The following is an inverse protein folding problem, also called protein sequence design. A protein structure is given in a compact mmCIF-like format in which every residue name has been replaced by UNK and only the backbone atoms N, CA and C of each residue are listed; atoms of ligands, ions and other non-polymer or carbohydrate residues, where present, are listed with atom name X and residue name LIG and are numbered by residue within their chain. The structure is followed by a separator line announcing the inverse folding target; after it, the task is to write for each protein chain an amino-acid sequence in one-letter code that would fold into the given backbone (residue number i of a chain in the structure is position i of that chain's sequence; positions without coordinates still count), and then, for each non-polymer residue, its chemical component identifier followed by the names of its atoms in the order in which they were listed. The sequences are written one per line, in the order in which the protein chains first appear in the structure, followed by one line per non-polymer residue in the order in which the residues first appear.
data_IF_746131779462
#
_entry.id   IF_746131779462
#
_cell.length_a   1.000
_cell.length_b   1.000
_cell.length_c   1.000
_cell.angle_alpha   90.00
_cell.angle_beta   90.00
_cell.angle_gamma   90.00
#
_symmetry.space_group_name_H-M   'P 1'
#
loop_
_entity.id
_entity.type
_entity.pdbx_description
1 polymer ?
#
# COMPACT_ATOMS: atom_id res chain seq x y z
N UNK A 1 69.90 -67.71 -29.12
CA UNK A 1 71.29 -66.81 -29.06
C UNK A 1 70.45 -65.28 -28.60
N UNK A 2 70.62 -64.46 -28.20
CA UNK A 2 72.08 -64.22 -26.66
C UNK A 2 71.13 -63.33 -26.04
N UNK A 3 71.36 -62.76 -24.20
CA UNK A 3 72.15 -63.71 -23.73
C UNK A 3 71.34 -63.43 -22.30
N UNK A 4 71.32 -63.96 -21.58
CA UNK A 4 70.91 -63.89 -20.50
C UNK A 4 72.10 -63.43 -19.26
N UNK A 5 72.17 -62.56 -18.57
CA UNK A 5 73.10 -62.42 -17.36
C UNK A 5 72.70 -62.60 -16.20
N UNK A 6 73.27 -62.74 -15.29
CA UNK A 6 73.01 -63.55 -13.60
C UNK A 6 73.80 -62.90 -12.64
N UNK A 7 73.38 -61.85 -12.86
CA UNK A 7 73.61 -61.15 -11.01
C UNK A 7 72.91 -60.64 -10.41
N UNK A 8 72.21 -60.54 -8.79
CA UNK A 8 71.64 -60.11 -8.36
C UNK A 8 70.40 -60.73 -7.71
N UNK A 9 70.75 -61.54 -7.09
CA UNK A 9 70.30 -62.05 -5.99
C UNK A 9 71.36 -61.54 -4.92
N UNK A 10 70.44 -60.90 -3.53
CA UNK A 10 70.78 -60.47 -2.62
C UNK A 10 70.35 -58.70 -2.22
N UNK A 11 69.42 -58.37 -2.59
CA UNK A 11 68.79 -57.13 -1.64
C UNK A 11 67.90 -57.76 -0.96
N UNK A 12 67.87 -57.41 0.61
CA UNK A 12 66.84 -58.12 2.03
C UNK A 12 66.27 -56.81 1.28
N UNK A 13 64.98 -57.02 1.51
CA UNK A 13 63.39 -55.55 1.67
C UNK A 13 63.56 -55.37 3.13
N UNK A 14 63.21 -54.22 3.21
CA UNK A 14 62.75 -54.07 4.95
C UNK A 14 61.44 -54.08 5.11
N UNK A 15 61.22 -54.30 6.21
CA UNK A 15 59.96 -54.59 6.75
C UNK A 15 59.03 -53.75 6.46
N UNK A 16 58.06 -53.57 5.71
CA UNK A 16 57.02 -52.19 6.09
C UNK A 16 56.59 -51.96 7.90
N UNK A 17 57.17 -50.64 7.62
CA UNK A 17 57.10 -49.77 8.57
C UNK A 17 55.17 -50.09 9.60
N UNK A 18 54.81 -49.94 10.75
CA UNK A 18 53.66 -50.24 11.43
C UNK A 18 52.44 -49.30 10.81
N UNK A 19 51.08 -49.76 10.32
CA UNK A 19 50.26 -48.80 9.94
C UNK A 19 49.94 -47.72 10.59
N UNK A 20 49.85 -46.36 10.10
CA UNK A 20 49.84 -45.37 10.48
C UNK A 20 48.89 -45.03 11.53
N UNK A 21 48.76 -44.99 12.52
CA UNK A 21 47.17 -44.05 13.39
C UNK A 21 46.62 -43.52 12.64
N UNK A 22 45.37 -44.27 12.23
CA UNK A 22 43.93 -43.83 11.21
C UNK A 22 43.79 -42.35 12.45
N UNK A 23 43.74 -41.23 11.79
CA UNK A 23 43.06 -39.75 12.40
C UNK A 23 41.59 -40.11 11.90
N UNK A 24 40.88 -40.73 12.90
CA UNK A 24 39.36 -40.99 12.76
C UNK A 24 39.46 -39.50 12.42
N UNK A 25 39.08 -39.26 11.34
CA UNK A 25 38.13 -38.08 10.66
C UNK A 25 36.77 -38.37 11.10
N UNK A 26 36.56 -37.90 12.70
CA UNK A 26 35.49 -37.70 13.38
C UNK A 26 34.05 -37.49 11.77
N UNK A 27 33.05 -38.88 11.82
CA UNK A 27 32.19 -39.04 10.76
C UNK A 27 31.21 -37.76 11.62
N UNK A 28 31.47 -36.55 11.24
CA UNK A 28 29.89 -35.80 11.15
C UNK A 28 28.76 -36.00 10.62
N UNK A 29 28.04 -36.90 11.15
CA UNK A 29 26.51 -37.70 10.64
C UNK A 29 26.09 -36.23 9.96
N UNK A 30 25.95 -36.30 8.76
CA UNK A 30 24.87 -35.36 8.01
C UNK A 30 23.46 -35.08 8.98
N UNK A 31 23.72 -33.24 9.11
CA UNK A 31 23.07 -32.80 9.37
C UNK A 31 21.39 -33.39 9.41
N UNK A 32 20.60 -33.46 10.67
CA UNK A 32 19.21 -34.22 10.47
C UNK A 32 18.65 -33.12 9.63
N UNK A 33 17.40 -33.37 8.75
CA UNK A 33 16.74 -32.54 8.02
C UNK A 33 15.81 -31.09 8.92
N UNK A 34 15.97 -31.59 10.16
CA UNK A 34 15.10 -30.40 11.22
C UNK A 34 16.52 -29.91 11.16
N UNK A 35 17.78 -29.95 11.60
CA UNK A 35 19.10 -29.57 12.10
C UNK A 35 19.32 -28.42 10.57
N UNK A 36 19.18 -28.88 9.70
CA UNK A 36 19.11 -28.35 7.78
C UNK A 36 18.42 -27.25 7.65
N UNK A 37 17.55 -27.06 8.36
CA UNK A 37 16.13 -26.03 8.08
C UNK A 37 16.62 -24.98 8.70
N UNK A 38 17.18 -25.58 10.45
CA UNK A 38 17.21 -24.54 10.97
C UNK A 38 18.87 -23.80 11.04
N UNK A 39 19.78 -24.67 10.28
CA UNK A 39 20.99 -23.82 10.03
C UNK A 39 20.68 -23.39 8.70
N UNK A 40 19.37 -23.41 7.86
CA UNK A 40 19.23 -22.54 6.79
C UNK A 40 18.69 -21.39 7.33
N UNK A 41 17.70 -21.30 8.26
CA UNK A 41 16.56 -20.36 8.84
C UNK A 41 17.87 -19.12 9.40
N UNK A 42 18.62 -19.70 10.54
CA UNK A 42 20.25 -18.95 10.75
C UNK A 42 20.81 -17.69 9.77
N UNK A 43 21.17 -19.14 8.92
CA UNK A 43 21.93 -18.28 7.77
C UNK A 43 20.81 -16.90 7.22
N UNK A 44 19.64 -17.68 6.86
CA UNK A 44 19.07 -16.08 6.27
C UNK A 44 18.40 -15.29 7.14
N UNK A 45 18.74 -15.16 8.24
CA UNK A 45 18.63 -14.03 9.37
C UNK A 45 19.39 -13.53 9.36
N UNK A 46 20.76 -14.33 9.82
CA UNK A 46 22.13 -13.43 9.75
C UNK A 46 22.81 -12.66 8.79
N UNK A 47 21.96 -12.82 7.36
CA UNK A 47 22.49 -12.40 6.24
C UNK A 47 20.78 -11.52 6.04
N UNK A 48 19.99 -10.93 7.04
CA UNK A 48 18.74 -10.54 5.97
C UNK A 48 18.81 -8.85 6.28
N UNK A 49 18.71 -8.14 5.19
CA UNK A 49 18.31 -6.96 5.38
C UNK A 49 17.12 -6.70 4.19
N UNK A 50 16.44 -5.26 4.69
CA UNK A 50 15.59 -4.72 3.07
C UNK A 50 16.02 -4.19 2.50
N UNK A 51 17.28 -4.46 2.29
CA UNK A 51 17.87 -3.72 0.93
C UNK A 51 16.79 -4.46 -0.14
N UNK A 52 16.74 -4.01 -1.60
CA UNK A 52 16.09 -4.60 -2.86
C UNK A 52 14.95 -4.71 -2.77
N UNK A 53 14.33 -5.16 -0.91
CA UNK A 53 12.68 -4.85 -0.84
C UNK A 53 11.98 -4.40 -1.25
N UNK A 54 10.84 -4.28 -1.79
CA UNK A 54 9.68 -3.03 -2.11
C UNK A 54 8.84 -3.66 -1.10
N UNK A 55 8.18 -2.35 -0.63
CA UNK A 55 6.89 -2.17 -0.26
C UNK A 55 5.66 -2.31 -1.51
N UNK A 56 4.95 -3.36 -1.50
CA UNK A 56 3.79 -3.90 -2.62
C UNK A 56 2.94 -2.41 -2.21
N UNK A 57 2.46 -2.17 -3.00
CA UNK A 57 1.00 -1.13 -3.45
C UNK A 57 0.00 -1.68 -2.52
N UNK A 58 -0.57 -1.14 -2.29
CA UNK A 58 -2.11 -1.73 -1.40
C UNK A 58 -2.71 -2.03 -3.05
N UNK A 59 -2.99 -1.42 -3.83
CA UNK A 59 -3.69 -1.48 -5.47
C UNK A 59 -3.11 -2.51 -5.65
N UNK A 60 -2.24 -3.32 -5.58
CA UNK A 60 -2.03 -4.94 -6.01
C UNK A 60 -2.37 -6.28 -5.70
N UNK A 61 -3.12 -5.74 -4.42
CA UNK A 61 -3.42 -6.97 -3.34
C UNK A 61 -4.98 -6.73 -3.77
N UNK A 62 -6.08 -7.70 -3.30
CA UNK A 62 -7.27 -7.57 -3.54
C UNK A 62 -8.40 -7.21 -2.48
N UNK A 63 -8.57 -6.11 -2.46
CA UNK A 63 -8.95 -5.36 -1.57
C UNK A 63 -10.79 -5.66 -1.18
N UNK A 64 -11.21 -7.05 -1.36
CA UNK A 64 -12.44 -6.52 -0.77
C UNK A 64 -13.29 -6.15 0.13
N UNK A 65 -12.43 -6.39 1.61
CA UNK A 65 -12.99 -5.62 2.75
C UNK A 65 -12.42 -3.80 2.86
N UNK A 66 -11.53 -3.82 2.03
CA UNK A 66 -10.76 -2.24 2.41
C UNK A 66 -11.90 -1.11 1.71
N UNK A 67 -12.21 0.10 2.23
CA UNK A 67 -12.83 1.18 2.04
C UNK A 67 -12.40 1.59 0.26
N UNK A 68 -13.38 1.26 -0.24
CA UNK A 68 -13.14 2.17 -1.87
C UNK A 68 -14.08 2.75 -2.42
N UNK A 69 -13.99 3.68 -3.43
CA UNK A 69 -14.72 4.27 -4.25
C UNK A 69 -14.53 4.34 -5.20
N UNK A 70 -15.89 4.40 -6.41
CA UNK A 70 -15.59 4.42 -7.77
C UNK A 70 -16.37 5.46 -8.55
N UNK A 71 -16.00 6.21 -9.35
CA UNK A 71 -16.46 7.13 -9.86
C UNK A 71 -16.64 6.69 -11.61
N UNK A 72 -17.42 7.69 -12.00
CA UNK A 72 -17.72 7.24 -13.53
C UNK A 72 -18.47 9.21 -13.74
N UNK A 73 -18.51 8.84 -14.78
CA UNK A 73 -19.28 10.26 -15.46
C UNK A 73 -20.68 10.92 -15.05
N UNK A 74 -21.66 10.23 -14.18
CA UNK A 74 -22.53 10.91 -13.87
C UNK A 74 -22.72 10.25 -11.93
N UNK A 75 -21.60 9.64 -11.89
CA UNK A 75 -22.47 9.11 -10.34
C UNK A 75 -20.90 8.25 -9.67
N UNK A 76 -21.16 8.73 -8.41
CA UNK A 76 -20.07 8.04 -7.34
C UNK A 76 -20.47 6.86 -6.79
N UNK A 77 -19.71 5.80 -6.29
CA UNK A 77 -20.03 4.62 -5.44
C UNK A 77 -19.25 4.29 -4.45
N UNK A 78 -20.04 4.03 -3.01
CA UNK A 78 -18.60 3.57 -2.08
C UNK A 78 -18.79 2.59 -2.28
N UNK A 79 -17.91 1.01 -1.63
CA UNK A 79 -18.04 -0.47 -1.76
C UNK A 79 -19.23 -0.52 0.01
N UNK A 80 -19.65 -1.46 0.42
CA UNK A 80 -20.11 -1.90 1.33
C UNK A 80 -18.91 -1.61 2.55
N UNK A 81 -18.06 -1.49 2.26
CA UNK A 81 -16.52 -1.74 3.71
C UNK A 81 -16.79 -0.27 3.89
N UNK A 82 -17.04 0.71 3.12
CA UNK A 82 -16.96 2.08 3.75
C UNK A 82 -18.01 2.51 4.46
N UNK A 83 -19.03 1.72 4.53
CA UNK A 83 -20.56 1.73 5.30
C UNK A 83 -20.56 1.15 6.70
N UNK A 84 -19.80 -0.08 5.99
CA UNK A 84 -19.85 -0.55 7.46
C UNK A 84 -18.76 -0.03 8.79
N UNK A 85 -17.87 0.63 7.55
CA UNK A 85 -16.61 0.71 9.06
C UNK A 85 -17.35 2.22 9.95
N UNK A 86 -18.06 3.15 8.90
CA UNK A 86 -19.11 4.18 9.40
C UNK A 86 -20.70 4.11 9.89
N UNK A 87 -20.34 3.32 10.80
CA UNK A 87 -22.05 2.46 11.33
C UNK A 87 -23.02 3.93 11.78
N UNK A 88 -22.59 5.12 12.20
CA UNK A 88 -23.35 5.84 12.24
C UNK A 88 -23.79 6.85 11.73
N UNK A 89 -23.32 6.52 10.28
CA UNK A 89 -22.90 8.23 8.79
C UNK A 89 -24.11 7.69 7.97
N UNK A 90 -25.26 8.04 8.04
CA UNK A 90 -26.23 7.93 7.15
C UNK A 90 -26.26 9.10 5.81
N UNK A 91 -25.43 10.56 6.39
CA UNK A 91 -24.86 11.52 5.25
C UNK A 91 -23.52 11.42 5.38
N UNK A 92 -22.97 12.23 4.80
CA UNK A 92 -21.78 12.46 4.55
C UNK A 92 -21.70 13.69 3.72
N UNK A 93 -20.45 14.49 4.02
CA UNK A 93 -20.21 15.66 3.05
C UNK A 93 -18.73 14.91 2.34
N UNK A 94 -18.85 15.60 0.91
CA UNK A 94 -17.37 15.58 0.06
C UNK A 94 -16.55 16.74 0.55
N UNK A 95 -15.29 16.62 0.72
CA UNK A 95 -14.47 18.04 0.36
C UNK A 95 -13.23 17.49 -0.28
N UNK A 96 -12.81 18.25 -1.57
CA UNK A 96 -11.95 17.59 -2.66
C UNK A 96 -10.89 18.89 -2.00
N UNK A 97 -9.66 18.71 -2.13
CA UNK A 97 -8.46 19.80 -2.68
C UNK A 97 -7.78 19.06 -3.99
N UNK A 98 -8.65 20.56 -4.87
CA UNK A 98 -7.82 20.05 -6.47
C UNK A 98 -6.29 20.13 -6.57
N UNK A 99 -5.37 20.68 -5.70
CA UNK A 99 -4.12 20.72 -6.16
C UNK A 99 -3.58 19.46 -5.67
N UNK A 100 -3.90 19.02 -4.14
CA UNK A 100 -3.27 17.77 -3.98
C UNK A 100 -4.21 16.65 -4.41
N UNK A 101 -5.03 16.69 -5.31
CA UNK A 101 -5.90 15.50 -6.43
C UNK A 101 -6.42 14.55 -4.80
N UNK A 102 -6.67 15.11 -3.51
CA UNK A 102 -7.12 14.66 -2.26
C UNK A 102 -8.74 14.72 -2.34
N UNK A 103 -9.72 13.97 -1.83
CA UNK A 103 -11.10 13.76 -1.32
C UNK A 103 -11.52 13.36 0.04
N UNK A 104 -11.83 13.97 0.59
CA UNK A 104 -12.06 13.28 1.74
C UNK A 104 -13.89 12.71 2.19
N UNK A 105 -14.20 11.97 2.81
CA UNK A 105 -15.62 11.81 3.16
C UNK A 105 -15.51 11.79 4.15
N UNK A 106 -16.63 12.76 4.66
CA UNK A 106 -16.56 12.90 6.59
C UNK A 106 -18.28 12.73 6.65
N UNK A 107 -18.73 12.13 7.82
CA UNK A 107 -20.34 11.93 8.22
C UNK A 107 -20.75 13.58 8.29
N UNK A 108 -21.89 13.54 8.11
CA UNK A 108 -22.43 14.71 8.49
C UNK A 108 -23.86 14.94 9.31
N UNK A 109 -24.82 15.73 9.66
CA UNK A 109 -26.04 15.92 10.14
C UNK A 109 -26.74 15.59 8.80
N UNK A 110 -27.81 15.29 9.08
CA UNK A 110 -29.34 15.09 7.68
C UNK A 110 -29.28 16.71 7.38
N UNK A 111 -29.34 17.60 8.43
CA UNK A 111 -29.45 19.00 7.93
C UNK A 111 -28.62 19.75 7.72
N UNK A 112 -27.54 19.31 7.33
CA UNK A 112 -25.82 20.05 6.72
C UNK A 112 -26.83 20.36 5.36
N UNK A 113 -26.09 21.96 4.94
CA UNK A 113 -26.59 22.37 3.33
C UNK A 113 -26.32 21.42 2.40
N UNK A 114 -25.39 20.74 2.35
CA UNK A 114 -24.81 19.92 1.83
C UNK A 114 -24.39 18.28 1.99
N UNK A 115 -26.02 17.80 3.17
CA UNK A 115 -25.78 16.50 3.54
C UNK A 115 -25.66 15.73 1.85
N UNK A 116 -24.89 14.39 2.00
CA UNK A 116 -25.27 13.72 0.26
C UNK A 116 -25.52 12.15 1.44
N UNK A 117 -26.52 11.73 1.13
CA UNK A 117 -27.09 10.73 1.59
C UNK A 117 -26.50 9.45 0.82
N UNK A 118 -25.84 8.70 1.56
CA UNK A 118 -24.54 7.68 0.85
C UNK A 118 -25.35 5.97 0.99
N UNK A 119 -25.55 5.81 1.73
CA UNK A 119 -26.02 5.17 2.02
C UNK A 119 -27.92 4.31 2.15
N UNK A 120 -28.46 3.44 2.06
CA UNK A 120 -30.15 2.97 2.37
C UNK A 120 -29.92 2.19 3.18
N UNK A 121 -30.83 2.02 4.28
CA UNK A 121 -31.05 2.01 5.71
C UNK A 121 -32.23 0.92 5.74
N UNK A 122 -31.96 -0.38 5.67
CA UNK A 122 -33.27 -1.22 5.52
C UNK A 122 -33.24 -2.08 6.73
N UNK A 123 -34.17 -2.14 8.06
CA UNK A 123 -34.20 -2.76 9.24
C UNK A 123 -32.63 -2.26 9.53
N UNK A 124 -32.31 -3.27 10.18
CA UNK A 124 -30.92 -3.58 10.50
C UNK A 124 -29.85 -3.17 9.42
N UNK A 125 -29.78 -3.67 8.01
CA UNK A 125 -29.07 -3.59 6.97
C UNK A 125 -28.90 -2.22 6.40
N UNK A 126 -27.43 -2.02 6.21
CA UNK A 126 -27.35 -1.32 5.42
C UNK A 126 -26.28 -0.96 4.48
N UNK A 127 -26.49 -0.80 3.27
CA UNK A 127 -26.42 -0.67 1.75
C UNK A 127 -25.98 0.66 1.65
N UNK A 128 -24.38 0.27 0.63
CA UNK A 128 -24.14 1.47 -0.35
C UNK A 128 -25.09 1.90 -1.25
N UNK A 129 -24.92 3.23 -1.35
CA UNK A 129 -26.16 3.85 -2.84
C UNK A 129 -25.11 4.37 -3.60
N UNK A 130 -25.67 3.97 -5.18
CA UNK A 130 -24.68 5.02 -6.33
C UNK A 130 -25.40 6.82 -5.71
N UNK A 131 -24.66 7.64 -5.77
CA UNK A 131 -24.53 9.03 -5.77
C UNK A 131 -24.60 9.53 -7.23
N UNK A 132 -25.82 9.84 -7.78
CA UNK A 132 -26.14 10.64 -8.80
C UNK A 132 -25.22 12.02 -8.71
N UNK A 133 -23.90 12.39 -9.45
CA UNK A 133 -23.65 13.89 -9.14
C UNK A 133 -22.55 14.64 -10.56
N UNK A 134 -23.88 14.40 -11.31
CA UNK A 134 -22.99 14.83 -13.08
C UNK A 134 -22.17 16.01 -12.58
N UNK A 135 -22.34 17.25 -12.23
CA UNK A 135 -21.60 18.15 -12.26
C UNK A 135 -20.32 18.32 -11.02
N UNK A 136 -20.10 17.76 -10.24
CA UNK A 136 -19.15 17.48 -9.47
C UNK A 136 -18.22 15.99 -10.90
N UNK A 137 -19.01 15.14 -11.20
CA UNK A 137 -17.80 14.32 -11.57
C UNK A 137 -17.45 14.75 -13.01
N UNK A 138 -18.19 15.67 -13.93
CA UNK A 138 -17.61 16.41 -14.76
C UNK A 138 -16.15 16.65 -14.86
N UNK A 139 -16.48 17.89 -13.26
CA UNK A 139 -15.43 18.58 -12.80
C UNK A 139 -14.09 17.62 -12.45
N UNK A 140 -14.34 16.55 -11.89
CA UNK A 140 -13.51 15.72 -11.42
C UNK A 140 -12.95 14.91 -12.65
N UNK A 141 -13.29 14.64 -13.68
CA UNK A 141 -12.91 14.54 -15.03
C UNK A 141 -11.86 15.26 -15.81
N UNK A 142 -12.31 16.48 -15.66
CA UNK A 142 -11.59 17.35 -16.55
C UNK A 142 -10.80 18.24 -15.65
N UNK A 143 -10.85 17.61 -14.29
CA UNK A 143 -9.68 18.32 -13.27
C UNK A 143 -8.80 17.28 -13.91
N UNK A 144 -9.08 15.60 -13.39
CA UNK A 144 -7.60 14.44 -13.53
C UNK A 144 -7.25 14.48 -14.97
N UNK A 145 -8.20 15.00 -15.70
CA UNK A 145 -8.07 14.86 -17.40
C UNK A 145 -8.15 13.11 -17.32
N UNK A 146 -9.49 12.37 -17.16
CA UNK A 146 -9.84 10.97 -17.81
C UNK A 146 -10.59 11.01 -18.56
N UNK A 147 -10.66 9.46 -18.96
CA UNK A 147 -11.42 9.37 -20.19
C UNK A 147 -12.78 9.23 -19.68
N UNK A 148 -13.80 9.41 -20.47
CA UNK A 148 -15.08 9.33 -20.15
C UNK A 148 -15.84 7.94 -20.31
N UNK A 149 -15.31 7.07 -20.94
CA UNK A 149 -15.46 5.53 -21.13
C UNK A 149 -14.97 4.59 -20.24
N UNK A 150 -14.18 5.41 -19.24
CA UNK A 150 -13.63 4.31 -18.51
C UNK A 150 -14.56 4.33 -16.38
N UNK A 151 -14.37 3.66 -15.91
CA UNK A 151 -14.26 3.88 -14.18
C UNK A 151 -13.54 3.85 -13.63
N UNK A 152 -12.91 4.59 -12.83
CA UNK A 152 -12.07 5.37 -11.88
C UNK A 152 -11.95 4.54 -10.46
N UNK A 153 -11.67 3.37 -10.31
CA UNK A 153 -11.57 3.06 -8.58
C UNK A 153 -10.21 3.62 -7.63
N UNK A 154 -10.85 4.21 -6.39
CA UNK A 154 -9.35 4.30 -5.91
C UNK A 154 -10.06 3.81 -4.60
N UNK A 155 -8.92 3.20 -4.08
CA UNK A 155 -8.78 2.92 -2.22
C UNK A 155 -9.18 3.72 -1.56
N UNK A 156 -9.32 3.86 -0.35
CA UNK A 156 -9.57 4.78 0.38
C UNK A 156 -8.75 4.36 2.19
N UNK A 157 -8.49 5.03 2.83
CA UNK A 157 -7.93 5.42 4.10
C UNK A 157 -9.21 5.80 5.25
N UNK A 158 -9.11 5.04 6.07
CA UNK A 158 -9.56 5.32 6.93
C UNK A 158 -8.82 6.39 7.75
N UNK A 159 -9.19 7.68 8.13
CA UNK A 159 -8.09 8.64 9.31
C UNK A 159 -9.03 8.98 10.34
N UNK A 160 -8.76 9.46 11.29
CA UNK A 160 -9.33 10.24 12.48
C UNK A 160 -8.79 11.27 12.42
N UNK A 161 -8.84 12.22 12.81
CA UNK A 161 -8.77 13.96 12.86
C UNK A 161 -9.52 14.33 13.88
N UNK A 162 -9.48 14.56 15.48
CA UNK A 162 -9.76 15.04 16.27
C UNK A 162 -10.69 13.87 16.70
N UNK A 163 -12.44 13.96 17.33
CA UNK A 163 -13.15 13.17 17.42
C UNK A 163 -14.29 12.62 15.82
N UNK A 164 -13.75 12.76 15.01
CA UNK A 164 -14.35 12.30 13.65
C UNK A 164 -13.48 11.53 13.07
N UNK A 165 -14.41 10.64 12.69
CA UNK A 165 -13.23 9.51 11.82
C UNK A 165 -13.77 9.84 10.10
N UNK A 166 -13.26 9.62 9.24
CA UNK A 166 -13.53 9.96 7.37
C UNK A 166 -12.62 8.94 6.83
N UNK A 167 -12.95 8.98 5.61
CA UNK A 167 -12.69 8.69 4.36
C UNK A 167 -11.06 9.33 4.04
N UNK A 168 -10.02 9.28 3.30
CA UNK A 168 -9.26 9.87 2.69
C UNK A 168 -9.18 9.26 1.24
N UNK A 169 -9.23 9.86 0.00
CA UNK A 169 -9.15 9.23 -1.68
C UNK A 169 -7.81 10.02 -1.77
N UNK A 170 -7.00 9.16 -2.35
CA UNK A 170 -6.12 10.00 -3.46
C UNK A 170 -6.17 9.82 -4.58
N UNK A 171 -6.41 10.52 -5.40
CA UNK A 171 -7.46 10.52 -6.76
C UNK A 171 -6.23 10.39 -7.98
N UNK A 172 -4.60 10.40 -7.25
CA UNK A 172 -3.61 9.96 -8.25
C UNK A 172 -3.79 8.88 -7.95
N UNK A 173 -4.02 7.80 -7.30
CA UNK A 173 -3.77 6.36 -7.41
C UNK A 173 -5.07 5.67 -7.98
N UNK A 174 -5.12 5.91 -9.40
CA UNK A 174 -6.32 5.35 -10.20
C UNK A 174 -6.28 4.12 -10.47
N UNK A 175 -6.73 2.81 -10.45
CA UNK A 175 -7.37 1.86 -11.00
C UNK A 175 -8.53 2.47 -12.20
N UNK A 176 -7.73 2.19 -13.24
CA UNK A 176 -8.84 2.72 -14.80
C UNK A 176 -9.60 1.21 -14.95
N UNK A 177 -10.64 0.95 -15.04
CA UNK A 177 -11.43 -0.31 -15.79
C UNK A 177 -11.96 0.42 -16.67
N UNK A 178 -11.77 -0.39 -18.41
CA UNK A 178 -12.18 -0.24 -19.58
C UNK A 178 -14.09 -0.12 -19.50
N UNK A 179 -14.99 0.36 -20.17
CA UNK A 179 -16.60 -0.09 -20.13
C UNK A 179 -16.45 -1.64 -20.52
N UNK A 180 -17.56 -2.39 -19.99
CA UNK A 180 -17.58 -3.91 -20.65
C UNK A 180 -17.83 -3.51 -21.75
N UNK A 181 -17.11 -4.50 -22.55
CA UNK A 181 -17.87 -5.34 -23.69
C UNK A 181 -18.57 -6.69 -23.40
N UNK A 182 -19.46 -7.00 -23.92
CA UNK A 182 -20.32 -8.13 -24.22
C UNK A 182 -18.96 -8.58 -25.24
N UNK A 183 -19.18 -9.76 -25.50
CA UNK A 183 -18.90 -10.88 -26.72
C UNK A 183 -20.41 -10.82 -27.49
N UNK A 184 -19.90 -11.67 -28.86
CA UNK A 184 -20.94 -11.56 -29.68
C UNK A 184 -22.28 -12.81 -28.91
N UNK A 185 -21.71 -13.66 -28.14
CA UNK A 185 -22.99 -14.26 -27.11
C UNK A 185 -23.61 -13.99 -26.03
N UNK A 186 -23.39 -12.47 -26.01
CA UNK A 186 -24.19 -11.31 -25.14
C UNK A 186 -22.92 -11.62 -23.31
N UNK A 187 -22.07 -12.42 -23.46
CA UNK A 187 -21.25 -12.42 -22.09
C UNK A 187 -20.02 -11.53 -22.09
N UNK A 188 -20.42 -11.12 -20.77
CA UNK A 188 -19.35 -9.80 -19.85
C UNK A 188 -17.92 -10.69 -20.16
N UNK A 189 -17.23 -9.35 -20.90
CA UNK A 189 -15.53 -9.48 -21.49
C UNK A 189 -14.94 -8.72 -19.78
N UNK A 190 -14.31 -9.63 -19.11
CA UNK A 190 -13.69 -8.96 -17.94
C UNK A 190 -12.40 -8.15 -18.41
N UNK A 191 -12.35 -6.79 -18.18
CA UNK A 191 -11.29 -6.09 -18.26
C UNK A 191 -10.35 -6.14 -17.56
N UNK A 192 -9.15 -6.64 -17.46
CA UNK A 192 -7.74 -6.20 -16.50
C UNK A 192 -8.25 -4.74 -16.25
N UNK A 193 -7.77 -4.20 -15.15
CA UNK A 193 -7.64 -2.95 -14.59
C UNK A 193 -6.25 -2.32 -15.35
N UNK A 194 -6.28 -1.34 -16.01
CA UNK A 194 -5.07 -0.89 -16.22
C UNK A 194 -4.59 0.32 -15.38
N UNK A 195 -3.84 -0.10 -14.74
CA UNK A 195 -2.63 0.90 -13.72
C UNK A 195 -1.94 1.83 -14.22
N UNK A 196 -1.78 2.84 -13.71
CA UNK A 196 -0.65 3.94 -13.77
C UNK A 196 0.49 3.27 -14.55
N UNK A 197 1.04 4.19 -15.58
CA UNK A 197 2.45 3.52 -16.03
C UNK A 197 3.84 3.61 -15.24
N UNK A 198 3.65 4.86 -14.38
CA UNK A 198 4.80 4.82 -13.25
C UNK A 198 4.89 3.70 -12.60
N UNK A 199 3.28 2.98 -12.31
CA UNK A 199 3.74 1.76 -11.72
C UNK A 199 4.32 0.49 -12.46
N UNK A 200 4.47 0.56 -13.83
CA UNK A 200 5.02 -0.68 -14.49
C UNK A 200 6.34 -1.10 -13.91
N UNK A 201 7.00 -2.49 -14.10
CA UNK A 201 8.26 -2.45 -13.77
C UNK A 201 8.58 -2.32 -12.29
N UNK A 202 7.45 -1.94 -10.82
CA UNK A 202 7.78 -1.80 -9.70
C UNK A 202 6.96 -2.60 -8.79
N UNK A 203 6.85 -3.25 -8.05
CA UNK A 203 6.03 -3.80 -6.93
C UNK A 203 5.41 -2.43 -5.87
N UNK A 204 6.34 -1.44 -5.57
CA UNK A 204 6.05 -0.10 -4.78
C UNK A 204 7.38 0.60 -4.56
N UNK A 205 7.62 1.17 -3.49
CA UNK A 205 8.48 2.03 -3.00
C UNK A 205 9.90 1.12 -2.58
N UNK A 206 10.82 1.22 -2.25
CA UNK A 206 11.41 0.65 -1.45
C UNK A 206 11.15 0.77 0.22
N UNK A 207 11.82 -0.28 0.75
CA UNK A 207 11.60 -0.02 2.32
C UNK A 207 11.76 1.47 2.92
N UNK A 208 12.94 1.72 2.71
CA UNK A 208 14.07 3.29 3.08
C UNK A 208 12.86 4.33 3.07
N UNK A 209 12.48 4.34 1.57
CA UNK A 209 11.43 5.28 0.88
C UNK A 209 9.87 5.35 1.78
N UNK A 210 9.77 4.36 1.58
CA UNK A 210 8.28 3.95 2.33
C UNK A 210 8.23 4.82 3.97
N UNK A 211 9.14 3.82 4.42
CA UNK A 211 9.54 4.53 5.97
C UNK A 211 9.31 5.49 6.22
N UNK A 212 10.36 6.69 5.16
CA UNK A 212 10.38 7.74 4.94
C UNK A 212 9.51 8.70 4.94
N UNK A 213 8.78 7.91 4.11
CA UNK A 213 7.02 8.99 3.38
C UNK A 213 6.10 8.68 4.56
N UNK A 214 6.17 7.75 5.28
CA UNK A 214 5.15 7.30 6.59
C UNK A 214 5.28 8.48 7.64
N UNK A 215 6.59 8.82 7.65
CA UNK A 215 7.06 9.82 9.10
C UNK A 215 6.31 11.03 8.96
N UNK A 216 5.56 10.92 9.23
CA UNK A 216 4.86 12.40 9.54
C UNK A 216 5.58 13.36 10.67
N UNK A 217 5.45 14.73 9.76
CA UNK A 217 6.59 15.34 10.64
C UNK A 217 5.39 16.09 11.26
N UNK A 218 5.38 15.81 12.65
CA UNK A 218 4.21 16.69 13.65
C UNK A 218 4.98 17.78 13.49
N UNK A 219 5.74 18.85 12.54
CA UNK A 219 6.21 20.01 12.82
C UNK A 219 5.33 21.09 11.87
N UNK A 220 5.03 20.38 10.37
CA UNK A 220 4.07 21.36 9.75
C UNK A 220 2.34 21.59 10.30
N UNK A 221 1.82 21.12 10.79
CA UNK A 221 0.20 21.84 11.51
C UNK A 221 0.06 22.47 12.87
N UNK A 222 1.56 23.00 13.39
CA UNK A 222 1.34 23.92 14.62
C UNK A 222 1.07 25.67 14.37
N UNK A 223 0.57 25.86 13.60
CA UNK A 223 0.66 27.64 13.23
C UNK A 223 -0.66 27.22 14.47
N UNK A 224 -0.43 27.35 15.83
CA UNK A 224 -1.66 27.74 16.71
C UNK A 224 -1.85 29.34 16.09
N UNK A 225 -3.08 29.74 16.20
CA UNK A 225 -4.16 30.92 15.93
C UNK A 225 -3.96 31.92 17.30
N UNK A 226 -2.70 32.06 18.08
CA UNK A 226 -2.47 32.53 19.23
C UNK A 226 -1.45 33.83 19.16
N UNK A 227 -1.53 34.56 17.80
CA UNK A 227 -0.99 35.97 18.10
C UNK A 227 -2.27 36.37 17.40
N UNK A 228 -3.42 36.82 17.94
CA UNK A 228 -4.31 37.94 17.94
C UNK A 228 -4.92 37.77 19.18
N UNK A 229 -4.32 38.62 20.11
CA UNK A 229 -4.73 39.88 20.39
C UNK A 229 -3.81 40.55 21.74
N UNK A 230 -3.00 41.69 22.13
CA UNK A 230 -3.63 42.69 22.81
C UNK A 230 -2.85 43.72 22.26
N UNK A 231 -3.72 45.18 21.27
CA UNK A 231 -3.63 46.32 22.41
C UNK A 231 -2.40 46.77 21.84
N UNK A 232 -2.24 48.27 21.71
CA UNK A 232 -2.09 49.32 21.35
C UNK A 232 -2.90 50.53 21.15
N UNK A 233 -3.78 50.68 21.81
CA UNK A 233 -4.27 52.19 22.37
C UNK A 233 -3.46 53.73 22.32
N UNK A 234 -3.53 54.04 21.65
CA UNK A 234 -2.67 55.43 21.26
C UNK A 234 -3.17 56.29 22.36
N UNK A 235 -3.13 56.96 22.84
CA UNK A 235 -2.90 58.34 24.21
C UNK A 235 -3.39 59.65 23.10
N UNK A 236 -4.74 60.08 23.21
CA UNK A 236 -4.49 61.17 22.52
C UNK A 236 -4.43 62.75 23.58
N UNK A 237 -3.56 63.55 23.30
CA UNK A 237 -3.32 64.24 24.43
C UNK A 237 -3.92 65.31 24.29
N UNK A 238 -4.42 65.88 25.34
CA UNK A 238 -5.08 66.47 26.61
C UNK A 238 -4.46 68.34 26.19
N UNK A 239 -5.94 69.21 25.64
CA UNK A 239 -5.77 70.33 25.63
C UNK A 239 -5.34 71.45 26.70
N UNK A 240 -4.09 72.28 26.65
CA UNK A 240 -4.18 73.12 27.57
C UNK A 240 -3.40 74.47 26.87
N UNK A 241 -4.63 75.87 27.03
CA UNK A 241 -4.97 77.02 26.96
C UNK A 241 -5.16 77.26 25.42
#
# INVERSE_FOLDING_TARGET
MDVVQPWATGFNRPKPLPTQMSIQRSQSSPLSREEQLEARRLAEESNFSYAGYQVVRREFVSHRFDPAMTVRVGSITFNNACIKALENATYVQFLINPTEKKLIVRPCEIGARDAIRWCVVKGADRKSRQITCKPFAERLFSMMDWDAEFRYRFQGMRIRYYQDEMYLFDLSADERFAPMKKDENGKRIVTAPVLPEHWNGSYGMSVEEHDMSTKVDFLDGFLTASEVTEEESDPVPEEIE
#
